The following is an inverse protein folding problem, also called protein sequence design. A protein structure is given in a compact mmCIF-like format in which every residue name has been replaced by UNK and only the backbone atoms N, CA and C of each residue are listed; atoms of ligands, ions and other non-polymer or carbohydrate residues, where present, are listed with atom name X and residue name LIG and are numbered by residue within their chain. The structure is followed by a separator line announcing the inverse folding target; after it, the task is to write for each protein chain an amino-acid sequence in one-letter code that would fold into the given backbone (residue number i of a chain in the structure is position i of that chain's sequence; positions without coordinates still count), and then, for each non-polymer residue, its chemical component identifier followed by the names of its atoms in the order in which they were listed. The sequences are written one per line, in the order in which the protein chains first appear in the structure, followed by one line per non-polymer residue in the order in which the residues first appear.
data_IF_812635143277
#
_entry.id   IF_812635143277
#
_cell.length_a   1.000
_cell.length_b   1.000
_cell.length_c   1.000
_cell.angle_alpha   90.00
_cell.angle_beta   90.00
_cell.angle_gamma   90.00
#
_symmetry.space_group_name_H-M   'P 1'
#
loop_
_entity.id
_entity.type
_entity.pdbx_description
1 polymer ?
#
# COMPACT_ATOMS: atom_id res chain seq x y z
N UNK A 1 10.13 -50.56 -13.55
CA UNK A 1 9.58 -50.55 -12.50
C UNK A 1 10.11 -49.18 -12.01
N UNK A 2 9.70 -48.09 -11.96
CA UNK A 2 10.39 -46.85 -11.52
C UNK A 2 9.51 -46.17 -10.33
N UNK A 3 9.32 -46.77 -9.17
CA UNK A 3 8.38 -46.64 -8.29
C UNK A 3 8.69 -44.33 -8.17
N UNK A 4 7.45 -44.15 -8.11
CA UNK A 4 7.09 -43.03 -8.16
C UNK A 4 7.11 -42.62 -6.42
N UNK A 5 8.46 -42.18 -6.04
CA UNK A 5 7.69 -41.76 -3.89
C UNK A 5 7.34 -40.33 -4.36
N UNK A 6 5.95 -40.61 -3.66
CA UNK A 6 5.33 -39.62 -3.26
C UNK A 6 6.06 -38.69 -2.00
N UNK A 7 5.94 -37.33 -2.47
CA UNK A 7 6.17 -36.55 -1.24
C UNK A 7 6.07 -37.14 0.00
N UNK A 8 6.57 -37.09 1.13
CA UNK A 8 6.33 -37.06 2.72
C UNK A 8 4.84 -36.09 3.01
N UNK A 9 4.11 -36.33 3.68
CA UNK A 9 2.79 -35.72 3.61
C UNK A 9 2.97 -34.69 5.35
N UNK A 10 2.97 -33.30 5.36
CA UNK A 10 3.95 -32.61 6.39
C UNK A 10 3.51 -33.34 7.37
N UNK A 11 4.59 -33.55 8.57
CA UNK A 11 4.76 -34.17 9.60
C UNK A 11 4.34 -32.93 11.02
N UNK A 12 3.49 -32.74 11.66
CA UNK A 12 3.02 -31.97 12.72
C UNK A 12 3.50 -30.61 12.73
N UNK A 13 2.57 -29.86 12.57
CA UNK A 13 2.17 -28.27 12.69
C UNK A 13 3.42 -27.83 13.30
N UNK A 14 4.54 -26.96 13.12
CA UNK A 14 5.21 -26.12 13.95
C UNK A 14 4.50 -25.28 13.94
N UNK A 15 4.30 -24.48 14.83
CA UNK A 15 3.72 -23.17 15.12
C UNK A 15 3.68 -22.17 13.77
N UNK A 16 2.77 -22.04 12.79
CA UNK A 16 2.70 -21.60 12.02
C UNK A 16 1.23 -20.62 11.98
N UNK A 17 1.81 -19.39 11.58
CA UNK A 17 0.44 -18.96 11.07
C UNK A 17 -0.46 -19.13 10.15
N UNK A 18 -1.55 -19.12 10.43
CA UNK A 18 -2.82 -19.37 8.97
C UNK A 18 -2.18 -19.34 7.62
N UNK A 19 -2.12 -20.00 6.79
CA UNK A 19 -1.97 -19.46 5.29
C UNK A 19 -2.86 -18.78 4.45
N UNK A 20 -3.92 -18.19 5.12
CA UNK A 20 -5.10 -17.34 4.56
C UNK A 20 -4.84 -15.84 5.21
N UNK A 21 -3.38 -15.48 6.17
CA UNK A 21 -3.40 -14.71 6.68
C UNK A 21 -2.95 -13.55 5.76
N UNK A 22 -3.09 -12.25 5.53
CA UNK A 22 -3.05 -11.59 4.74
C UNK A 22 -2.56 -10.00 5.97
N UNK A 23 -1.75 -9.24 5.01
CA UNK A 23 -1.24 -7.79 5.99
C UNK A 23 -2.40 -6.94 5.38
N UNK A 24 -3.17 -6.23 6.92
CA UNK A 24 -4.54 -5.53 6.70
C UNK A 24 -4.07 -4.06 6.28
N UNK A 25 -3.28 -3.16 6.80
CA UNK A 25 -3.43 -2.20 7.01
C UNK A 25 -1.98 -1.61 6.92
N UNK A 26 -1.04 -0.45 6.19
CA UNK A 26 -0.09 -0.02 6.59
C UNK A 26 -0.11 1.77 6.96
N UNK A 27 0.32 1.89 8.07
CA UNK A 27 0.47 3.79 8.93
C UNK A 27 1.55 4.07 8.44
N UNK A 28 1.33 5.21 7.75
CA UNK A 28 2.53 6.14 7.41
C UNK A 28 2.33 7.76 8.23
N UNK A 29 3.60 7.61 8.28
CA UNK A 29 4.07 8.84 9.23
C UNK A 29 4.14 10.19 7.97
N UNK A 30 3.66 11.04 8.06
CA UNK A 30 3.43 12.13 6.92
C UNK A 30 3.49 13.23 7.90
N UNK A 31 4.15 14.34 6.82
CA UNK A 31 4.23 15.59 7.72
C UNK A 31 3.54 16.93 7.57
N UNK A 32 2.31 16.49 6.43
CA UNK A 32 1.00 17.07 6.47
C UNK A 32 0.10 16.53 5.98
N UNK A 33 -0.97 16.37 7.24
CA UNK A 33 -2.07 15.35 7.10
C UNK A 33 -3.32 15.77 6.11
N UNK A 34 -3.23 16.59 5.75
CA UNK A 34 -4.03 17.16 4.83
C UNK A 34 -3.47 17.05 3.15
N UNK A 35 -1.82 17.45 2.94
CA UNK A 35 -1.80 17.16 1.69
C UNK A 35 -1.98 15.58 2.00
N UNK A 36 -1.55 14.54 2.44
CA UNK A 36 -1.24 12.78 2.47
C UNK A 36 -2.81 12.88 1.98
N UNK A 37 -3.87 13.16 3.05
CA UNK A 37 -5.36 12.76 2.47
C UNK A 37 -6.11 13.11 1.17
N UNK A 38 -4.91 14.74 0.84
CA UNK A 38 -5.56 14.65 -0.74
C UNK A 38 -4.89 13.50 -1.56
N UNK A 39 -3.78 13.17 -1.66
CA UNK A 39 -3.18 12.33 -2.38
C UNK A 39 -3.93 10.92 -2.14
N UNK A 40 -4.17 10.70 -1.08
CA UNK A 40 -4.48 9.30 -1.00
C UNK A 40 -6.35 9.45 -1.44
N UNK A 41 -6.66 10.13 -1.14
CA UNK A 41 -8.34 10.20 -1.55
C UNK A 41 -8.60 10.95 -2.82
N UNK A 42 -7.80 11.91 -3.30
CA UNK A 42 -8.49 12.51 -4.36
C UNK A 42 -7.89 12.02 -5.76
N UNK A 43 -6.20 12.12 -5.62
CA UNK A 43 -5.79 11.44 -6.74
C UNK A 43 -5.91 10.00 -6.79
N UNK A 44 -5.55 8.85 -6.09
CA UNK A 44 -5.30 7.25 -5.88
C UNK A 44 -6.94 7.45 -5.45
N UNK A 45 -8.14 7.76 -4.89
CA UNK A 45 -9.10 7.09 -5.02
C UNK A 45 -9.70 6.48 -3.94
N UNK A 46 -8.74 6.69 -2.86
CA UNK A 46 -9.41 6.40 -1.65
C UNK A 46 -10.48 6.75 -0.99
N UNK A 47 -11.37 6.42 -0.10
CA UNK A 47 -12.44 7.14 0.74
C UNK A 47 -11.88 7.62 1.95
N UNK A 48 -11.81 8.73 2.66
CA UNK A 48 -11.61 8.88 3.69
C UNK A 48 -12.80 8.12 4.68
N UNK A 49 -12.26 7.04 5.63
CA UNK A 49 -13.15 6.63 6.48
C UNK A 49 -13.48 7.65 7.97
N UNK A 50 -12.66 7.53 8.54
CA UNK A 50 -12.33 8.77 9.96
C UNK A 50 -11.07 9.42 9.98
N UNK A 51 -11.49 10.59 10.84
CA UNK A 51 -10.00 11.54 11.23
C UNK A 51 -10.06 11.42 12.80
N UNK A 52 -9.06 11.51 13.48
CA UNK A 52 -8.39 11.62 14.89
C UNK A 52 -7.69 13.22 14.98
N UNK A 53 -8.53 13.85 15.03
CA UNK A 53 -8.66 15.49 14.88
C UNK A 53 -7.98 15.75 13.55
N UNK A 54 -6.78 16.46 14.04
CA UNK A 54 -5.15 16.92 12.97
C UNK A 54 -4.51 16.23 12.86
N UNK A 55 -4.44 15.03 13.35
CA UNK A 55 -3.24 14.06 13.91
C UNK A 55 -3.11 13.20 13.20
N UNK A 56 -4.25 12.15 13.04
CA UNK A 56 -4.36 10.94 11.77
C UNK A 56 -5.61 10.82 11.01
N UNK A 57 -5.72 10.46 10.03
CA UNK A 57 -6.68 10.20 9.34
C UNK A 57 -6.44 8.71 8.83
N UNK A 58 -7.62 7.65 8.47
CA UNK A 58 -7.80 6.82 7.92
C UNK A 58 -8.56 6.63 6.79
N UNK A 59 -7.66 5.90 5.53
CA UNK A 59 -8.60 5.69 4.34
C UNK A 59 -8.91 4.27 4.25
N UNK A 60 -10.17 3.90 3.00
CA UNK A 60 -10.39 2.70 2.67
C UNK A 60 -10.69 2.61 1.29
N UNK A 61 -10.95 1.43 0.72
CA UNK A 61 -12.19 1.43 -0.60
C UNK A 61 -13.31 -0.01 -0.08
N UNK A 62 -14.07 0.17 -0.71
CA UNK A 62 -15.44 -0.81 -0.81
C UNK A 62 -15.75 -1.06 0.77
N UNK A 63 -15.15 -0.05 1.65
CA UNK A 63 -15.97 -0.41 3.35
C UNK A 63 -15.70 -0.57 3.95
N UNK A 64 -14.07 -1.25 4.20
CA UNK A 64 -13.02 -1.89 4.59
C UNK A 64 -12.34 -0.66 5.80
N UNK A 65 -12.40 -1.38 6.73
CA UNK A 65 -11.77 -0.18 8.08
C UNK A 65 -10.65 0.51 7.45
N UNK A 66 -9.73 0.25 7.36
CA UNK A 66 -9.17 0.75 6.70
C UNK A 66 -7.40 0.10 6.08
N UNK A 67 -6.78 0.60 5.04
CA UNK A 67 -6.23 -0.07 4.29
C UNK A 67 -4.87 0.73 4.06
N UNK A 68 -4.89 1.95 4.42
CA UNK A 68 -3.56 3.06 4.67
C UNK A 68 -4.21 3.91 6.11
N UNK A 69 -3.54 4.30 6.73
CA UNK A 69 -3.57 4.81 8.32
C UNK A 69 -2.54 6.37 7.48
N UNK A 70 -2.89 7.59 8.09
CA UNK A 70 -2.18 8.69 7.85
C UNK A 70 -1.73 9.39 9.31
N UNK A 71 -0.37 9.28 10.12
CA UNK A 71 -0.17 10.27 10.89
C UNK A 71 0.52 10.96 10.95
N UNK A 72 0.92 12.58 11.89
CA UNK A 72 1.89 13.22 11.59
C UNK A 72 2.98 13.04 13.62
N UNK A 73 2.10 12.31 13.42
CA UNK A 73 3.52 11.96 15.30
C UNK A 73 4.60 11.46 14.85
N UNK A 74 5.09 12.48 15.40
CA UNK A 74 6.58 12.22 15.37
C UNK A 74 7.63 12.98 14.09
N UNK A 75 6.26 13.61 12.66
CA UNK A 75 6.61 14.16 11.66
C UNK A 75 6.11 15.05 11.00
N UNK A 76 4.82 16.27 12.00
CA UNK A 76 4.01 17.11 11.77
C UNK A 76 4.99 18.16 11.12
N UNK A 77 5.26 19.33 10.14
CA UNK A 77 6.40 20.05 9.12
C UNK A 77 7.47 19.18 9.16
N UNK A 78 8.10 18.15 9.12
CA UNK A 78 9.34 17.26 8.83
C UNK A 78 9.93 17.32 7.80
N UNK A 79 10.96 17.08 7.44
CA UNK A 79 11.12 16.93 5.71
C UNK A 79 11.31 15.44 5.58
N UNK A 80 11.34 15.18 4.42
CA UNK A 80 12.08 14.08 3.89
C UNK A 80 13.31 12.91 4.75
N UNK A 81 13.30 11.96 5.20
CA UNK A 81 14.42 10.87 5.78
C UNK A 81 15.53 11.60 5.10
N UNK A 82 16.74 11.03 5.54
CA UNK A 82 17.90 11.61 4.79
C UNK A 82 18.20 10.27 3.94
N UNK A 83 18.83 10.38 2.44
CA UNK A 83 19.28 9.61 1.73
C UNK A 83 19.95 8.71 2.63
N UNK A 84 19.61 7.01 1.97
CA UNK A 84 20.35 6.32 2.68
C UNK A 84 19.63 5.36 4.33
N UNK A 85 19.00 6.27 4.53
CA UNK A 85 18.17 5.91 6.20
C UNK A 85 17.36 4.66 6.03
N UNK A 86 17.38 3.50 6.92
CA UNK A 86 16.64 2.54 7.22
C UNK A 86 15.02 3.55 7.12
N UNK A 87 14.37 2.50 6.48
CA UNK A 87 12.91 2.65 6.43
C UNK A 87 11.65 1.69 5.72
N UNK A 88 10.54 2.38 5.42
CA UNK A 88 9.74 1.32 4.45
C UNK A 88 9.96 2.03 2.78
N UNK A 89 10.84 1.13 2.18
CA UNK A 89 11.18 1.01 1.21
C UNK A 89 9.58 1.57 0.07
N UNK A 90 8.38 0.83 0.16
CA UNK A 90 7.10 1.10 -1.00
C UNK A 90 5.95 0.13 0.14
N UNK A 91 5.31 0.62 -0.10
CA UNK A 91 3.88 0.13 -0.16
C UNK A 91 3.27 -0.09 -1.48
N UNK A 92 2.32 -1.27 -1.78
CA UNK A 92 1.75 -1.59 -3.43
C UNK A 92 -0.07 -1.66 -2.50
N UNK A 93 -0.40 -1.30 -3.80
CA UNK A 93 -2.11 -1.53 -3.34
C UNK A 93 -2.32 -2.43 -4.88
N UNK A 94 -2.77 -3.65 -4.24
CA UNK A 94 -3.27 -4.18 -5.63
C UNK A 94 -4.40 -3.99 -6.60
N UNK A 95 -4.45 -3.56 -7.55
CA UNK A 95 -5.70 -3.78 -8.59
C UNK A 95 -6.04 -4.91 -9.34
N UNK A 96 -7.07 -5.22 -9.13
CA UNK A 96 -7.49 -6.47 -9.57
C UNK A 96 -7.52 -7.10 -11.57
N UNK A 97 -7.13 -5.91 -12.31
CA UNK A 97 -6.69 -6.05 -13.44
C UNK A 97 -6.03 -4.73 -14.06
N UNK A 98 -5.13 -5.00 -15.16
CA UNK A 98 -4.88 -4.15 -15.71
C UNK A 98 -5.69 -2.73 -16.00
N UNK A 99 -7.06 -3.08 -16.47
CA UNK A 99 -8.10 -1.78 -16.58
C UNK A 99 -8.16 -1.48 -15.44
N UNK A 100 -8.44 -1.26 -13.93
CA UNK A 100 -8.24 -0.78 -12.99
C UNK A 100 -7.35 -0.36 -12.95
N UNK A 101 -6.19 -0.80 -12.72
CA UNK A 101 -4.78 0.10 -12.88
C UNK A 101 -4.85 1.31 -13.59
N UNK A 102 -5.03 1.29 -14.97
CA UNK A 102 -5.18 2.23 -16.13
C UNK A 102 -6.29 3.10 -15.76
N UNK A 103 -7.42 3.13 -14.99
CA UNK A 103 -8.44 3.96 -14.57
C UNK A 103 -7.45 4.88 -13.10
N UNK A 104 -6.65 4.21 -12.22
CA UNK A 104 -6.16 5.01 -11.39
C UNK A 104 -4.68 5.43 -12.11
N UNK A 105 -3.95 5.34 -12.83
CA UNK A 105 -3.00 6.14 -13.79
C UNK A 105 -3.63 7.26 -14.42
N UNK A 106 -5.02 7.14 -14.82
CA UNK A 106 -5.96 8.16 -15.35
C UNK A 106 -6.03 9.48 -14.29
N UNK A 107 -6.82 9.14 -13.29
CA UNK A 107 -6.54 10.05 -12.00
C UNK A 107 -5.28 10.51 -11.51
N UNK A 108 -4.51 9.68 -11.52
CA UNK A 108 -2.81 10.65 -11.04
C UNK A 108 -2.66 11.60 -11.85
N UNK A 109 -3.22 11.33 -13.91
CA UNK A 109 -2.92 12.07 -14.71
C UNK A 109 -3.66 13.38 -13.96
N UNK A 110 -4.53 12.86 -14.30
CA UNK A 110 -5.81 14.51 -13.64
C UNK A 110 -5.20 15.29 -12.42
N UNK A 111 -4.77 14.57 -11.63
CA UNK A 111 -4.25 15.01 -10.29
C UNK A 111 -2.85 15.93 -10.54
N UNK A 112 -2.47 15.91 -11.81
CA UNK A 112 -1.29 15.97 -11.90
C UNK A 112 -0.02 15.41 -11.45
N UNK A 113 -0.59 14.49 -10.64
CA UNK A 113 0.87 13.54 -10.07
C UNK A 113 2.23 13.13 -10.83
N UNK A 114 3.23 13.05 -10.51
CA UNK A 114 4.29 12.62 -11.40
C UNK A 114 4.38 11.14 -10.92
N UNK A 115 4.58 10.78 -12.08
CA UNK A 115 5.25 8.90 -12.04
C UNK A 115 6.60 8.83 -11.96
N UNK A 116 6.64 8.40 -11.10
CA UNK A 116 8.16 7.96 -10.55
C UNK A 116 8.88 7.12 -11.46
N UNK A 117 8.28 5.98 -11.62
CA UNK A 117 8.83 4.78 -12.60
C UNK A 117 7.08 3.93 -13.03
N UNK A 118 8.03 2.91 -14.05
CA UNK A 118 7.07 1.98 -14.22
C UNK A 118 7.80 0.60 -14.49
N UNK A 119 7.11 -0.52 -14.11
CA UNK A 119 7.66 -1.84 -14.32
C UNK A 119 7.09 -2.95 -14.58
N UNK A 120 7.35 -3.87 -15.17
CA UNK A 120 6.64 -5.45 -15.31
C UNK A 120 7.48 -6.26 -14.82
N UNK A 121 7.05 -6.91 -14.11
CA UNK A 121 7.54 -7.74 -12.79
C UNK A 121 7.10 -9.41 -13.43
N UNK A 122 6.84 -9.85 -14.79
CA UNK A 122 6.37 -10.63 -15.23
C UNK A 122 4.85 -11.31 -14.74
N UNK A 123 4.94 -11.05 -13.26
CA UNK A 123 4.10 -11.87 -12.87
C UNK A 123 2.79 -10.04 -11.92
N UNK A 124 3.24 -8.78 -11.97
CA UNK A 124 2.46 -7.55 -11.62
C UNK A 124 3.60 -6.72 -12.35
N UNK A 125 2.18 -5.53 -13.27
CA UNK A 125 2.19 -4.32 -13.62
C UNK A 125 2.17 -3.75 -12.30
N UNK A 126 3.22 -2.81 -12.27
CA UNK A 126 3.78 -1.32 -11.28
C UNK A 126 3.50 -0.18 -11.75
N UNK A 127 3.01 0.63 -11.03
CA UNK A 127 3.62 2.42 -11.68
C UNK A 127 4.34 2.77 -10.14
N UNK A 128 5.21 3.16 -10.13
CA UNK A 128 5.58 3.72 -8.72
C UNK A 128 5.59 5.64 -8.59
N UNK A 129 5.03 6.07 -7.67
CA UNK A 129 4.88 7.13 -7.09
C UNK A 129 5.63 7.47 -6.33
N UNK A 130 5.83 8.96 -5.37
CA UNK A 130 6.52 9.60 -4.64
C UNK A 130 5.27 10.47 -4.21
N UNK A 131 4.47 10.67 -2.34
CA UNK A 131 3.70 11.82 -2.19
C UNK A 131 4.46 12.22 -1.06
#
# INVERSE_FOLDING_TARGET
MTQSEASPAPTALEPAIHPETRVGHVHLKVSDLERGIAFYRDALGFQLVQRYGDQAAFLSAGGYHHHVGLNTWESKGGGPPAMGSTGLYHAAFLYPNRIELARAVKRLMDHNVRIGGASDHGVSEAIYLQD
#
